data_IF_292891006587
#
_entry.id   IF_292891006587
#
_cell.length_a   1.000
_cell.length_b   1.000
_cell.length_c   1.000
_cell.angle_alpha   90.00
_cell.angle_beta   90.00
_cell.angle_gamma   90.00
#
_symmetry.space_group_name_H-M   'P 1'
#
loop_
_entity.id
_entity.type
_entity.pdbx_description
1 polymer ?
#
# COMPACT_ATOMS: atom_id res chain seq x y z
N UNK A 1 29.30 43.41 7.68
CA UNK A 1 29.49 41.86 7.84
C UNK A 1 29.10 40.88 7.21
N UNK A 2 29.33 40.07 5.95
CA UNK A 2 29.07 39.25 5.31
C UNK A 2 28.40 37.75 6.16
N UNK A 3 26.89 37.91 5.76
CA UNK A 3 26.58 36.59 6.61
C UNK A 3 27.46 35.37 6.08
N UNK A 4 27.73 34.06 7.13
CA UNK A 4 28.79 33.11 7.24
C UNK A 4 28.01 31.91 6.11
N UNK A 5 28.58 31.48 4.92
CA UNK A 5 28.37 30.40 4.02
C UNK A 5 27.84 29.10 4.85
N UNK A 6 28.05 29.21 5.93
CA UNK A 6 27.99 28.05 6.62
C UNK A 6 26.54 27.45 7.64
N UNK A 7 25.36 27.48 6.08
CA UNK A 7 24.72 26.43 6.89
C UNK A 7 24.22 25.96 5.49
N UNK A 8 25.18 25.61 4.41
CA UNK A 8 25.12 24.49 3.00
C UNK A 8 24.58 23.25 3.47
N UNK A 9 23.20 23.10 3.95
CA UNK A 9 22.51 21.60 3.89
C UNK A 9 23.41 20.49 3.50
N UNK A 10 24.14 19.90 4.14
CA UNK A 10 25.58 18.73 3.89
C UNK A 10 24.64 18.08 3.04
N UNK A 11 24.94 17.69 1.64
CA UNK A 11 24.13 16.79 0.67
C UNK A 11 24.55 15.29 1.01
N UNK A 12 23.41 14.62 1.68
CA UNK A 12 22.78 13.56 2.20
C UNK A 12 23.67 12.63 0.54
N UNK A 13 24.86 11.58 0.95
CA UNK A 13 24.94 11.00 0.11
C UNK A 13 24.43 9.31 0.29
N UNK A 14 23.76 8.97 1.35
CA UNK A 14 23.18 7.74 1.43
C UNK A 14 21.54 8.01 2.65
N UNK A 15 20.50 6.93 2.08
CA UNK A 15 19.76 7.41 2.59
C UNK A 15 19.29 7.16 4.10
N UNK A 16 19.15 8.40 4.81
CA UNK A 16 19.18 8.80 6.51
C UNK A 16 17.66 8.50 6.53
N UNK A 17 17.61 8.03 7.93
CA UNK A 17 16.16 7.93 8.46
C UNK A 17 16.39 8.88 9.68
N UNK A 18 15.64 9.61 9.69
CA UNK A 18 15.73 10.64 11.14
C UNK A 18 14.33 10.25 12.12
N UNK A 19 13.95 9.44 12.76
CA UNK A 19 12.83 9.65 14.20
C UNK A 19 12.71 10.35 14.88
N UNK A 20 11.75 10.98 14.99
CA UNK A 20 11.39 11.92 15.85
C UNK A 20 9.61 11.28 16.22
N UNK A 21 9.38 11.95 17.93
CA UNK A 21 8.29 11.41 18.66
C UNK A 21 7.64 12.92 18.65
N UNK A 22 6.39 12.76 18.01
CA UNK A 22 5.27 14.41 18.37
C UNK A 22 4.48 13.72 18.58
N UNK A 23 3.47 14.93 19.64
CA UNK A 23 2.48 14.54 20.49
C UNK A 23 1.20 15.97 19.76
N UNK A 24 1.05 15.68 18.53
CA UNK A 24 -0.38 16.21 18.40
C UNK A 24 -1.80 15.42 19.54
N UNK A 25 -2.51 17.36 19.26
CA UNK A 25 -4.00 16.91 20.02
C UNK A 25 -3.67 15.54 21.01
N UNK A 26 -2.83 15.42 22.14
CA UNK A 26 -2.77 14.32 22.92
C UNK A 26 -2.32 13.00 22.32
N UNK A 27 -1.97 12.35 21.14
CA UNK A 27 -1.48 11.81 20.60
C UNK A 27 -0.47 11.41 20.04
N UNK A 28 0.49 10.47 20.55
CA UNK A 28 1.67 10.34 20.25
C UNK A 28 2.11 9.95 19.82
N UNK A 29 2.67 10.36 18.33
CA UNK A 29 3.07 9.86 17.31
C UNK A 29 4.30 9.66 17.23
N UNK A 30 5.00 8.27 16.58
CA UNK A 30 6.52 8.39 15.68
C UNK A 30 6.91 8.72 14.50
N UNK A 31 7.12 9.76 14.22
CA UNK A 31 7.17 9.83 12.63
C UNK A 31 8.68 9.46 12.24
N UNK A 32 8.90 8.75 10.87
CA UNK A 32 10.09 8.83 10.20
C UNK A 32 10.13 9.29 9.51
N UNK A 33 11.15 10.03 9.44
CA UNK A 33 11.71 10.58 7.81
C UNK A 33 12.69 9.94 6.92
N UNK A 34 12.34 9.42 6.07
CA UNK A 34 13.54 8.90 5.49
C UNK A 34 14.14 9.93 3.95
N UNK A 35 14.98 10.65 4.40
CA UNK A 35 15.54 11.47 2.94
C UNK A 35 16.28 10.62 2.21
N UNK A 36 16.23 11.06 0.77
CA UNK A 36 16.51 10.38 -0.22
C UNK A 36 17.75 11.32 -0.71
N UNK A 37 18.94 11.09 -0.85
CA UNK A 37 20.34 11.67 -0.89
C UNK A 37 20.14 12.01 -2.79
N UNK A 38 20.34 13.26 -2.89
CA UNK A 38 21.25 13.18 -4.39
C UNK A 38 19.95 12.92 -5.63
N UNK A 39 18.95 13.36 -5.78
CA UNK A 39 17.73 13.48 -6.31
C UNK A 39 18.21 14.52 -7.51
N UNK A 40 18.85 14.15 -8.86
CA UNK A 40 18.54 14.82 -9.97
C UNK A 40 20.45 15.67 -10.15
N UNK A 41 21.30 15.02 -8.96
CA UNK A 41 22.73 15.86 -8.84
C UNK A 41 23.76 15.02 -9.90
N UNK A 42 23.01 13.72 -10.36
CA UNK A 42 24.10 12.80 -10.77
C UNK A 42 23.55 12.88 -12.69
N UNK A 43 24.49 12.83 -13.32
CA UNK A 43 24.14 12.49 -14.91
C UNK A 43 23.04 11.65 -15.48
N UNK A 44 23.92 10.27 -14.56
CA UNK A 44 22.75 9.20 -14.42
C UNK A 44 22.10 9.02 -13.07
N UNK A 45 20.65 9.32 -13.59
CA UNK A 45 19.21 9.38 -12.19
C UNK A 45 18.44 7.93 -12.65
N UNK A 46 19.14 7.32 -13.31
CA UNK A 46 18.70 5.21 -13.00
C UNK A 46 19.22 5.09 -11.96
N UNK A 47 20.17 5.36 -11.37
CA UNK A 47 20.65 4.41 -9.80
C UNK A 47 20.01 5.13 -8.99
N UNK A 48 19.13 6.37 -8.67
CA UNK A 48 18.31 6.96 -7.86
C UNK A 48 17.32 6.11 -7.67
N UNK A 49 16.54 6.16 -8.85
CA UNK A 49 15.13 5.37 -8.46
C UNK A 49 15.18 4.02 -8.34
N UNK A 50 16.53 3.35 -8.73
CA UNK A 50 16.72 1.87 -8.17
C UNK A 50 16.85 1.98 -6.86
N UNK A 51 17.64 2.87 -6.16
CA UNK A 51 18.20 2.81 -4.96
C UNK A 51 16.97 2.86 -3.68
N UNK A 52 16.11 4.03 -4.29
CA UNK A 52 14.88 4.76 -4.25
C UNK A 52 13.48 3.09 -3.76
N UNK A 53 13.68 2.06 -4.77
CA UNK A 53 12.59 1.59 -5.07
C UNK A 53 13.33 0.06 -4.45
N UNK A 54 14.21 -0.17 -4.20
CA UNK A 54 15.18 -0.90 -3.18
C UNK A 54 15.17 -0.71 -2.18
N UNK A 55 14.74 0.42 -1.71
CA UNK A 55 14.85 0.72 0.12
C UNK A 55 13.44 -0.04 0.19
N UNK A 56 12.30 0.53 -0.47
CA UNK A 56 10.69 0.23 -0.01
C UNK A 56 10.50 -1.31 -0.36
N UNK A 57 11.19 -1.87 -1.23
CA UNK A 57 11.22 -3.62 -1.08
C UNK A 57 11.83 -4.21 0.10
N UNK A 58 12.64 -3.63 0.40
CA UNK A 58 13.50 -3.95 1.50
C UNK A 58 12.87 -3.98 2.83
N UNK A 59 12.12 -2.37 2.79
CA UNK A 59 11.13 -2.70 4.25
C UNK A 59 10.06 -3.69 4.33
N UNK A 60 9.25 -3.88 3.15
CA UNK A 60 8.40 -5.07 2.70
C UNK A 60 8.70 -6.14 2.84
N UNK A 61 9.72 -6.64 2.81
CA UNK A 61 10.79 -7.86 3.01
C UNK A 61 10.96 -8.03 4.51
N UNK A 62 11.63 -7.29 5.00
CA UNK A 62 11.68 -7.12 6.61
C UNK A 62 10.28 -7.45 6.94
N UNK A 63 9.07 -6.53 6.79
CA UNK A 63 8.23 -6.99 7.77
C UNK A 63 7.44 -8.05 7.47
N UNK A 64 7.42 -8.82 5.53
CA UNK A 64 6.54 -10.02 5.33
C UNK A 64 7.57 -10.79 6.30
N UNK A 65 8.80 -11.02 6.53
CA UNK A 65 10.01 -11.85 7.33
C UNK A 65 9.57 -12.17 9.13
N UNK A 66 8.87 -10.71 9.59
CA UNK A 66 8.82 -10.54 10.70
C UNK A 66 7.01 -11.20 10.80
N UNK A 67 6.13 -11.16 10.05
CA UNK A 67 4.97 -11.32 9.71
C UNK A 67 5.13 -12.98 9.85
N UNK A 68 5.81 -13.42 9.16
CA UNK A 68 6.20 -15.19 8.84
C UNK A 68 6.99 -15.77 10.04
N UNK A 69 7.73 -14.65 11.00
CA UNK A 69 8.03 -15.34 11.90
C UNK A 69 7.43 -15.59 13.12
N UNK A 70 7.75 -16.70 13.83
CA UNK A 70 7.69 -16.96 15.40
C UNK A 70 6.90 -15.69 16.44
N UNK A 71 7.60 -14.85 16.43
CA UNK A 71 7.25 -13.59 17.18
C UNK A 71 6.77 -12.30 16.79
N UNK A 72 5.48 -13.03 16.52
CA UNK A 72 4.47 -11.75 15.89
C UNK A 72 4.01 -10.65 16.84
N UNK A 73 4.17 -10.87 18.14
CA UNK A 73 3.35 -9.98 18.95
C UNK A 73 3.90 -8.40 18.81
N UNK A 74 4.89 -8.16 18.58
CA UNK A 74 5.80 -6.82 18.63
C UNK A 74 6.39 -6.27 17.45
N UNK A 75 5.85 -6.46 16.47
CA UNK A 75 6.85 -6.34 14.95
C UNK A 75 6.39 -4.76 14.92
N UNK A 76 7.20 -4.11 14.28
CA UNK A 76 8.20 -2.73 14.17
C UNK A 76 7.44 -2.36 12.51
N UNK A 77 6.27 -1.54 12.41
CA UNK A 77 5.93 -1.00 11.53
C UNK A 77 7.01 -0.01 10.36
N UNK A 78 8.41 -0.56 9.71
CA UNK A 78 9.09 0.32 9.34
C UNK A 78 9.00 0.70 7.46
N UNK A 79 7.62 0.16 6.75
CA UNK A 79 6.88 0.57 5.65
C UNK A 79 6.99 1.95 5.17
N UNK A 80 7.60 2.25 4.31
CA UNK A 80 7.08 3.31 3.54
C UNK A 80 5.83 4.19 3.25
N UNK A 81 4.69 4.94 4.33
CA UNK A 81 3.59 4.91 4.18
C UNK A 81 3.21 5.78 2.89
N UNK A 82 4.06 7.34 2.94
CA UNK A 82 3.54 7.97 2.29
C UNK A 82 5.05 8.37 1.46
N UNK A 83 5.21 8.59 0.04
CA UNK A 83 6.16 9.39 0.14
C UNK A 83 6.16 11.20 -1.27
N UNK A 84 6.76 11.98 -0.76
CA UNK A 84 6.39 13.59 -1.11
C UNK A 84 7.19 13.75 -2.18
N UNK A 85 7.05 13.77 -3.39
CA UNK A 85 7.11 13.62 -5.07
C UNK A 85 7.60 15.37 -4.78
N UNK A 86 8.57 15.95 -5.09
CA UNK A 86 9.39 17.34 -5.21
C UNK A 86 9.57 17.41 -6.56
N UNK A 87 8.46 18.29 -7.20
CA UNK A 87 8.66 18.77 -8.42
C UNK A 87 9.29 19.99 -8.42
N UNK A 88 10.26 20.07 -9.75
CA UNK A 88 11.01 21.82 -9.16
C UNK A 88 9.91 22.64 -10.35
N UNK A 89 10.09 24.21 -9.57
CA UNK A 89 9.03 24.72 -10.28
C UNK A 89 9.51 25.44 -11.65
N UNK A 90 10.74 25.26 -11.67
CA UNK A 90 11.07 25.80 -12.87
C UNK A 90 11.00 25.45 -14.22
N UNK A 91 10.07 24.35 -14.44
CA UNK A 91 9.50 23.69 -15.30
C UNK A 91 8.20 24.02 -16.24
N UNK A 92 8.10 23.53 -17.50
CA UNK A 92 6.73 24.28 -18.21
C UNK A 92 5.49 22.56 -17.58
N UNK A 93 6.15 21.32 -17.09
CA UNK A 93 5.73 20.47 -16.64
C UNK A 93 6.07 19.20 -16.19
N UNK A 94 5.52 17.74 -15.66
CA UNK A 94 7.02 17.20 -15.57
C UNK A 94 8.34 16.46 -16.73
N UNK A 95 9.23 16.54 -16.07
CA UNK A 95 10.60 15.91 -16.64
C UNK A 95 9.73 14.95 -16.93
N UNK A 96 10.56 14.14 -18.34
CA UNK A 96 10.61 12.78 -18.60
C UNK A 96 11.33 12.15 -17.33
N UNK A 97 12.20 12.22 -16.91
CA UNK A 97 12.60 11.33 -15.45
C UNK A 97 11.65 11.69 -14.37
N UNK A 98 11.18 12.56 -14.10
CA UNK A 98 9.77 12.29 -13.31
C UNK A 98 8.70 11.70 -13.38
N UNK A 99 8.41 11.87 -14.69
CA UNK A 99 7.07 10.56 -15.13
C UNK A 99 7.92 9.69 -14.89
N UNK A 100 9.08 9.02 -15.43
CA UNK A 100 10.09 7.30 -15.18
C UNK A 100 9.63 7.21 -13.99
N UNK A 101 10.07 8.12 -13.41
CA UNK A 101 10.19 7.59 -11.52
C UNK A 101 8.69 7.58 -10.65
N UNK A 102 8.43 8.25 -11.49
CA UNK A 102 6.89 8.23 -10.60
C UNK A 102 5.61 7.40 -11.13
N UNK A 103 6.08 6.49 -12.35
CA UNK A 103 5.37 5.41 -13.11
C UNK A 103 5.98 4.14 -12.55
N UNK A 104 7.09 4.32 -11.88
CA UNK A 104 7.81 2.76 -11.21
C UNK A 104 7.15 3.13 -9.50
N UNK A 105 7.24 3.99 -9.03
CA UNK A 105 6.93 4.61 -7.64
C UNK A 105 5.41 4.23 -7.03
N UNK A 106 4.57 4.61 -8.20
CA UNK A 106 3.12 4.52 -7.72
C UNK A 106 2.35 3.47 -7.41
N UNK A 107 2.90 2.27 -7.90
CA UNK A 107 2.55 0.94 -7.33
C UNK A 107 3.03 0.51 -6.41
N UNK A 108 4.12 1.10 -5.77
CA UNK A 108 4.76 0.42 -4.67
C UNK A 108 4.12 1.44 -3.01
N UNK A 109 4.23 2.58 -3.05
CA UNK A 109 3.93 3.32 -2.38
C UNK A 109 2.50 4.81 -2.70
N UNK A 110 2.51 5.32 -1.98
CA UNK A 110 1.37 6.47 -1.99
C UNK A 110 2.25 7.77 -2.53
N UNK A 111 2.22 8.10 -3.95
CA UNK A 111 2.72 9.51 -4.11
C UNK A 111 2.12 10.45 -4.05
N UNK A 112 2.85 11.40 -3.35
CA UNK A 112 1.88 13.25 -2.76
C UNK A 112 2.84 14.14 -4.06
N UNK A 113 2.44 13.99 -4.77
CA UNK A 113 3.10 15.37 -5.80
C UNK A 113 3.07 16.76 -4.83
N UNK A 114 4.07 17.55 -5.00
CA UNK A 114 4.49 18.87 -4.21
C UNK A 114 5.17 19.43 -5.40
N UNK A 115 4.68 20.40 -5.65
CA UNK A 115 5.83 21.89 -6.29
C UNK A 115 6.48 22.80 -5.24
N UNK A 116 8.16 22.32 -5.24
CA UNK A 116 8.52 22.24 -4.45
C UNK A 116 9.05 24.32 -4.75
N UNK A 117 9.91 25.16 -3.84
CA UNK A 117 9.72 26.31 -4.06
C UNK A 117 8.78 27.30 -5.11
N UNK A 118 7.61 27.03 -4.46
CA UNK A 118 6.01 27.82 -5.13
C UNK A 118 6.56 29.33 -5.17
N UNK A 119 7.77 29.85 -4.18
CA UNK A 119 7.84 31.39 -3.90
C UNK A 119 8.36 32.08 -5.15
N UNK A 120 8.56 30.96 -6.06
CA UNK A 120 9.86 31.56 -7.39
C UNK A 120 8.31 31.88 -8.25
N UNK A 121 7.41 31.41 -8.01
CA UNK A 121 5.87 31.45 -9.20
C UNK A 121 5.13 32.35 -8.65
N UNK A 122 4.63 32.83 -9.67
CA UNK A 122 3.42 33.66 -9.36
C UNK A 122 1.96 33.01 -9.47
N UNK A 123 0.86 33.62 -8.57
CA UNK A 123 -0.05 32.99 -8.64
C UNK A 123 -0.59 32.03 -9.83
N UNK A 124 -0.95 33.04 -10.83
CA UNK A 124 -1.39 32.43 -12.08
C UNK A 124 -0.06 31.45 -12.92
N UNK A 125 1.14 31.39 -12.63
CA UNK A 125 2.14 30.28 -12.83
C UNK A 125 1.96 28.71 -12.35
N UNK A 126 1.66 29.30 -10.91
CA UNK A 126 1.60 28.11 -10.31
C UNK A 126 -0.18 27.38 -10.19
N UNK A 127 -0.99 28.12 -11.29
CA UNK A 127 -2.28 27.20 -11.77
C UNK A 127 -2.22 26.53 -13.03
N UNK A 128 -1.34 27.57 -13.95
CA UNK A 128 -0.96 26.83 -14.99
C UNK A 128 -0.06 25.60 -14.70
N UNK A 129 0.63 25.68 -14.04
CA UNK A 129 1.75 24.68 -13.93
C UNK A 129 1.12 23.22 -12.91
N UNK A 130 -0.20 23.35 -11.88
CA UNK A 130 -0.80 22.63 -11.73
C UNK A 130 -1.79 21.90 -12.85
N UNK A 131 -2.65 22.56 -13.33
CA UNK A 131 -2.99 21.81 -14.74
C UNK A 131 -2.46 21.11 -15.86
N UNK A 132 -1.27 21.31 -15.61
CA UNK A 132 -0.45 21.01 -16.82
C UNK A 132 0.31 19.38 -15.83
N UNK A 133 0.78 19.72 -15.14
CA UNK A 133 0.97 18.53 -14.00
C UNK A 133 -0.38 17.64 -13.96
N UNK A 134 -1.04 18.21 -14.16
CA UNK A 134 -2.28 17.14 -13.81
C UNK A 134 -2.61 16.10 -14.69
N UNK A 135 -2.85 17.11 -16.33
CA UNK A 135 -2.18 16.28 -17.33
C UNK A 135 -1.59 16.09 -18.00
N UNK A 136 -0.28 15.54 -17.56
CA UNK A 136 0.89 14.77 -17.48
C UNK A 136 0.40 13.53 -16.95
N UNK A 137 -0.03 14.44 -15.74
CA UNK A 137 -0.34 12.36 -14.98
C UNK A 137 -1.25 11.55 -15.35
N UNK A 138 -2.38 12.28 -15.54
CA UNK A 138 -3.73 11.96 -16.87
C UNK A 138 -2.90 11.03 -17.83
N UNK A 139 -2.53 11.28 -18.89
CA UNK A 139 -1.84 10.95 -19.76
C UNK A 139 -0.88 9.97 -19.40
N UNK A 140 -0.13 9.90 -18.60
CA UNK A 140 0.21 8.96 -18.31
C UNK A 140 0.12 7.39 -17.52
N UNK A 141 -1.19 7.68 -16.95
CA UNK A 141 -1.64 6.85 -16.23
C UNK A 141 -1.43 6.62 -14.72
N UNK A 142 -0.77 7.65 -14.41
CA UNK A 142 -0.22 7.42 -13.08
C UNK A 142 -0.82 7.71 -12.15
N UNK A 143 -1.13 6.88 -11.19
CA UNK A 143 -2.01 6.79 -9.96
C UNK A 143 -1.47 7.53 -8.59
N UNK A 144 -1.72 8.55 -8.63
CA UNK A 144 -1.19 9.23 -7.12
C UNK A 144 -1.93 9.15 -6.25
N UNK A 145 -1.49 9.20 -4.96
CA UNK A 145 -2.90 9.08 -3.77
C UNK A 145 -4.37 10.16 -3.83
N UNK A 146 -4.99 9.31 -4.22
CA UNK A 146 -6.28 9.83 -4.27
C UNK A 146 -7.06 9.98 -2.83
N UNK A 147 -7.24 10.79 -1.82
CA UNK A 147 -8.10 11.21 -0.85
C UNK A 147 -9.56 10.26 -0.91
N UNK A 148 -9.21 9.31 0.02
CA UNK A 148 -11.12 8.56 0.42
C UNK A 148 -11.89 9.62 0.06
N UNK A 149 -13.45 9.72 -0.62
CA UNK A 149 -14.54 9.93 -0.39
C UNK A 149 -15.18 9.95 0.74
N UNK A 150 -15.72 11.02 1.17
CA UNK A 150 -15.81 11.66 2.64
C UNK A 150 -17.48 10.57 2.92
N UNK A 151 -17.90 9.92 3.86
CA UNK A 151 -18.63 9.49 3.57
C UNK A 151 -20.11 10.24 3.70
N UNK A 152 -21.27 9.89 3.34
CA UNK A 152 -22.16 10.68 2.80
C UNK A 152 -22.77 11.77 4.53
N UNK A 153 -22.03 10.80 5.44
CA UNK A 153 -22.94 11.47 7.00
C UNK A 153 -22.40 11.97 7.34
N UNK A 154 -20.91 12.60 6.83
CA UNK A 154 -20.06 13.75 7.21
C UNK A 154 -20.78 15.02 7.31
N UNK A 155 -20.39 15.99 7.80
CA UNK A 155 -21.03 17.45 8.14
C UNK A 155 -20.58 18.17 6.20
N UNK A 156 -21.25 18.95 6.43
CA UNK A 156 -20.87 19.69 5.37
C UNK A 156 -19.42 20.68 5.03
N UNK A 157 -19.36 20.89 6.23
CA UNK A 157 -17.95 21.95 6.35
C UNK A 157 -17.48 20.99 5.97
N UNK A 158 -17.03 19.80 6.65
CA UNK A 158 -15.65 18.74 6.39
C UNK A 158 -15.61 18.08 4.82
N UNK A 159 -16.77 17.85 4.07
CA UNK A 159 -16.65 17.68 2.72
C UNK A 159 -16.06 18.84 1.95
N UNK A 160 -16.37 20.10 2.29
CA UNK A 160 -15.84 20.79 1.87
C UNK A 160 -14.46 21.25 1.81
N UNK A 161 -13.75 21.34 2.99
CA UNK A 161 -12.47 21.46 3.47
C UNK A 161 -11.79 20.21 2.29
N UNK A 162 -12.32 18.90 2.66
CA UNK A 162 -11.57 17.65 1.86
C UNK A 162 -11.65 18.52 0.43
N UNK A 163 -13.04 18.64 -0.32
CA UNK A 163 -12.78 19.08 -1.47
C UNK A 163 -11.95 20.10 -1.87
N UNK A 164 -11.87 21.05 -0.74
CA UNK A 164 -10.49 21.85 -1.31
C UNK A 164 -9.18 21.28 -1.09
N UNK A 165 -8.89 20.25 -0.26
CA UNK A 165 -7.84 19.72 0.13
C UNK A 165 -7.49 18.93 -1.62
N UNK A 166 -8.42 18.48 -1.87
CA UNK A 166 -8.48 17.67 -3.28
C UNK A 166 -8.02 18.42 -4.60
N UNK A 167 -8.87 20.11 -4.22
CA UNK A 167 -8.27 20.95 -5.49
C UNK A 167 -6.95 21.40 -5.64
N UNK A 168 -6.63 21.13 -3.95
CA UNK A 168 -5.18 22.11 -4.34
C UNK A 168 -3.68 21.11 -4.38
N UNK A 169 -3.80 19.84 -4.61
CA UNK A 169 -3.37 18.54 -5.74
C UNK A 169 -2.75 19.04 -6.99
N UNK A 170 -1.73 19.38 -7.59
CA UNK A 170 -0.89 19.45 -6.38
C UNK A 170 -0.48 20.19 -5.69
N UNK A 171 0.52 20.25 -4.32
CA UNK A 171 0.49 21.06 -3.48
C UNK A 171 1.34 22.01 -3.70
N UNK A 172 1.34 23.56 -3.04
CA UNK A 172 2.57 24.72 -3.74
C UNK A 172 2.50 25.06 -2.57
N UNK A 173 4.20 24.22 -2.07
CA UNK A 173 4.95 24.20 -0.75
C UNK A 173 6.12 25.20 -0.68
N UNK A 174 5.96 26.49 -0.12
CA UNK A 174 7.87 27.12 0.59
C UNK A 174 8.38 26.27 1.74
N UNK A 175 9.16 26.19 1.39
CA UNK A 175 9.84 25.63 2.82
C UNK A 175 10.95 26.88 3.56
N UNK A 176 10.57 26.87 5.09
CA UNK A 176 11.74 27.95 5.56
C UNK A 176 12.12 27.50 6.81
N UNK A 177 13.40 27.31 7.41
CA UNK A 177 13.68 27.27 8.77
C UNK A 177 14.42 28.90 9.61
N UNK A 178 13.79 29.91 9.14
CA UNK A 178 14.33 31.46 9.16
C UNK A 178 13.04 31.73 10.21
N UNK A 179 12.83 32.36 11.47
CA UNK A 179 11.45 32.46 11.95
C UNK A 179 12.23 34.68 11.40
N UNK A 180 11.04 35.16 11.44
CA UNK A 180 10.91 36.31 11.28
C UNK A 180 10.08 36.77 12.02
N UNK A 181 10.02 38.38 12.19
CA UNK A 181 9.21 39.31 13.13
C UNK A 181 7.89 40.07 11.95
N UNK A 182 7.24 39.59 11.56
CA UNK A 182 6.94 40.56 10.65
C UNK A 182 4.90 41.14 11.72
N UNK A 183 4.52 42.12 11.67
CA UNK A 183 3.50 42.81 12.26
C UNK A 183 3.58 42.66 13.60
N UNK A 184 4.56 42.36 14.63
CA UNK A 184 4.49 42.00 16.08
C UNK A 184 4.24 40.26 16.33
N UNK A 185 4.21 39.66 15.22
CA UNK A 185 4.42 38.36 14.98
C UNK A 185 5.60 37.49 14.68
N UNK A 186 5.55 36.55 15.45
CA UNK A 186 7.46 35.78 15.01
C UNK A 186 6.12 34.55 14.26
N UNK A 187 6.47 34.73 12.85
CA UNK A 187 6.53 33.64 11.65
C UNK A 187 7.27 33.34 10.99
N UNK A 188 7.39 32.04 10.77
CA UNK A 188 8.38 31.23 9.99
C UNK A 188 8.54 31.74 7.92
N UNK A 189 9.05 32.07 8.02
CA UNK A 189 9.17 32.93 6.35
C UNK A 189 10.90 32.86 5.67
N UNK A 190 10.49 33.53 4.62
CA UNK A 190 11.66 33.99 3.53
C UNK A 190 11.42 35.43 3.36
N UNK A 191 12.13 35.77 4.04
CA UNK A 191 12.53 37.55 3.28
C UNK A 191 13.20 37.56 2.25
N UNK A 192 12.56 38.40 1.15
CA UNK A 192 12.90 38.92 -0.07
C UNK A 192 13.61 40.37 0.23
N UNK A 193 14.12 41.25 -0.68
CA UNK A 193 13.93 43.11 -1.20
C UNK A 193 12.76 43.60 -0.51
N UNK A 194 11.83 42.40 -1.48
CA UNK A 194 10.44 43.30 -2.24
C UNK A 194 9.88 42.55 -1.33
N UNK A 195 9.82 41.62 -0.20
CA UNK A 195 8.73 41.33 0.58
C UNK A 195 8.76 40.05 1.51
N UNK A 196 7.97 39.98 2.51
CA UNK A 196 8.10 38.19 2.92
C UNK A 196 7.63 37.81 2.55
N UNK A 197 7.47 36.19 2.77
CA UNK A 197 6.71 35.05 2.24
C UNK A 197 6.38 34.31 3.39
N UNK A 198 5.28 34.42 3.97
CA UNK A 198 5.10 33.96 5.40
C UNK A 198 5.38 32.43 4.90
N UNK A 199 5.51 31.32 5.81
CA UNK A 199 5.47 29.83 5.15
C UNK A 199 3.88 29.12 5.78
N UNK A 200 3.36 29.56 6.73
CA UNK A 200 1.92 29.06 7.04
C UNK A 200 1.13 29.99 6.49
N UNK A 201 1.03 30.59 5.52
CA UNK A 201 0.01 32.32 5.13
C UNK A 201 -0.55 31.00 3.93
N UNK A 202 -1.69 30.75 4.07
CA UNK A 202 -2.60 30.08 3.02
C UNK A 202 -3.10 30.80 1.75
N UNK A 203 -2.85 31.61 1.68
CA UNK A 203 -2.57 32.53 0.50
C UNK A 203 -1.01 32.55 -0.49
N UNK A 204 0.12 32.22 0.31
CA UNK A 204 1.17 32.34 0.08
C UNK A 204 2.24 30.96 -0.08
N UNK A 205 1.40 30.10 0.50
CA UNK A 205 1.88 28.21 0.79
C UNK A 205 0.36 27.77 0.71
N UNK A 206 0.56 26.35 0.60
CA UNK A 206 -0.89 25.30 0.91
C UNK A 206 0.13 24.36 1.60
N UNK A 207 1.48 24.94 2.20
CA UNK A 207 2.36 24.07 3.62
C UNK A 207 1.33 23.68 4.40
N UNK A 208 0.22 24.78 5.05
CA UNK A 208 -0.77 24.30 6.34
C UNK A 208 -1.65 23.09 5.96
N UNK A 209 -1.91 22.99 4.52
CA UNK A 209 -2.70 22.13 3.56
C UNK A 209 -2.03 20.76 4.06
N UNK A 210 -0.91 20.76 3.00
CA UNK A 210 -0.16 19.58 3.42
C UNK A 210 0.11 19.02 4.84
N UNK A 211 0.52 19.80 5.84
CA UNK A 211 0.93 19.53 6.87
C UNK A 211 -0.46 18.86 7.84
N UNK A 212 -1.67 19.40 7.37
CA UNK A 212 -3.29 19.27 7.66
C UNK A 212 -3.39 17.66 7.25
N UNK A 213 -3.11 17.24 6.08
CA UNK A 213 -2.97 16.02 5.25
C UNK A 213 -2.26 15.09 5.81
N UNK A 214 -0.56 15.42 5.93
CA UNK A 214 -0.25 14.42 6.33
C UNK A 214 -0.24 13.85 7.95
N UNK A 215 -0.30 14.53 8.66
CA UNK A 215 -0.37 14.72 10.28
C UNK A 215 -1.87 14.58 10.92
N UNK A 216 -2.92 15.09 10.22
CA UNK A 216 -3.99 15.01 11.35
C UNK A 216 -5.13 14.33 10.87
N UNK A 217 -5.26 14.66 8.75
CA UNK A 217 -6.77 14.13 8.84
C UNK A 217 -6.04 12.43 7.51
N UNK A 218 -5.44 12.28 7.29
CA UNK A 218 -4.85 11.14 6.24
C UNK A 218 -4.11 10.31 6.99
N UNK A 219 -3.59 10.09 7.58
CA UNK A 219 -2.31 9.25 8.07
C UNK A 219 -2.97 8.20 8.32
N UNK A 220 -3.97 7.63 8.57
CA UNK A 220 -4.29 6.61 9.01
C UNK A 220 -4.74 5.69 7.81
N UNK A 221 -5.55 6.57 6.74
CA UNK A 221 -5.68 5.51 5.43
C UNK A 221 -4.22 5.50 4.32
N UNK A 222 -3.36 6.78 4.72
CA UNK A 222 -2.23 6.34 3.43
C UNK A 222 -1.68 5.15 4.38
N UNK A 223 -1.51 4.49 5.56
CA UNK A 223 -1.22 3.68 6.14
C UNK A 223 -1.88 2.11 5.88
N UNK A 224 -3.10 2.37 5.50
CA UNK A 224 -4.31 1.14 5.44
C UNK A 224 -4.28 0.94 3.97
N UNK A 225 -4.10 1.76 2.75
CA UNK A 225 -3.51 2.00 1.47
C UNK A 225 -2.39 1.30 1.06
N UNK A 226 -1.68 1.58 1.98
CA UNK A 226 0.33 0.69 2.09
C UNK A 226 -0.30 -0.59 2.47
N UNK A 227 -0.82 -1.01 3.63
CA UNK A 227 -1.19 -2.21 3.65
C UNK A 227 -1.92 -3.55 2.88
N UNK A 228 -3.46 -2.51 2.45
CA UNK A 228 -4.51 -3.73 1.87
C UNK A 228 -3.82 -3.61 0.09
N UNK A 229 -3.07 -1.93 -0.19
CA UNK A 229 -2.87 -2.12 -1.73
C UNK A 229 -1.92 -2.58 -2.09
N UNK A 230 -0.63 -1.99 -1.13
CA UNK A 230 1.10 -1.42 -1.66
C UNK A 230 1.22 -3.10 -0.92
N UNK A 231 0.99 -3.55 0.21
CA UNK A 231 1.73 -4.63 0.95
C UNK A 231 1.53 -5.98 0.70
N UNK A 232 0.09 -6.16 0.29
CA UNK A 232 -0.88 -7.08 -0.39
C UNK A 232 -0.06 -7.65 -1.85
N UNK A 233 -0.38 -6.64 -1.96
CA UNK A 233 0.53 -6.98 -3.94
C UNK A 233 1.63 -7.44 -3.93
N UNK A 234 2.60 -6.81 -2.87
CA UNK A 234 4.09 -7.16 -2.62
C UNK A 234 4.19 -8.73 -2.15
N UNK A 235 2.74 -9.00 -0.84
CA UNK A 235 2.79 -10.30 -0.74
C UNK A 235 2.47 -11.69 -1.60
N UNK A 236 1.36 -10.90 -2.58
CA UNK A 236 1.02 -11.81 -3.31
C UNK A 236 2.01 -12.62 -4.71
N UNK A 237 2.62 -11.29 -4.86
CA UNK A 237 4.03 -11.32 -5.69
C UNK A 237 5.07 -12.80 -5.16
N UNK A 238 5.47 -12.17 -3.62
CA UNK A 238 6.29 -13.42 -2.46
C UNK A 238 6.02 -14.55 -2.98
N UNK A 239 4.64 -15.15 -2.41
CA UNK A 239 3.91 -15.91 -2.37
C UNK A 239 3.81 -16.51 -3.75
N UNK A 240 3.91 -15.76 -4.60
CA UNK A 240 3.24 -16.81 -6.15
C UNK A 240 4.83 -17.08 -6.27
N UNK A 241 6.18 -16.04 -6.16
CA UNK A 241 7.17 -16.55 -6.60
C UNK A 241 7.75 -17.89 -5.85
N UNK A 242 7.54 -17.78 -4.30
CA UNK A 242 7.94 -18.97 -3.47
C UNK A 242 7.23 -20.19 -3.83
N UNK A 243 5.71 -20.32 -4.00
CA UNK A 243 5.46 -21.23 -4.65
C UNK A 243 5.67 -21.71 -6.14
N UNK A 244 6.19 -21.39 -7.35
CA UNK A 244 6.76 -21.36 -8.39
C UNK A 244 8.36 -22.21 -8.26
N UNK A 245 8.96 -21.98 -7.15
CA UNK A 245 10.39 -22.02 -6.86
C UNK A 245 10.50 -23.57 -6.28
N UNK A 246 8.82 -23.62 -5.30
CA UNK A 246 8.99 -25.16 -4.64
C UNK A 246 8.69 -25.98 -5.64
N UNK A 247 7.43 -26.01 -7.03
CA UNK A 247 7.14 -26.53 -7.87
C UNK A 247 8.22 -26.74 -8.67
N UNK A 248 9.92 -25.39 -9.12
CA UNK A 248 10.34 -25.93 -9.67
C UNK A 248 11.67 -26.75 -9.09
N UNK A 249 11.59 -27.24 -7.61
CA UNK A 249 12.31 -27.26 -6.95
C UNK A 249 11.61 -29.01 -6.73
N UNK A 250 10.14 -29.36 -6.60
CA UNK A 250 10.00 -30.44 -6.61
C UNK A 250 10.09 -31.24 -8.37
N UNK A 251 9.71 -30.81 -9.33
CA UNK A 251 9.83 -31.12 -10.44
C UNK A 251 11.16 -31.70 -10.57
N UNK A 252 12.79 -30.77 -10.57
CA UNK A 252 13.73 -31.32 -10.44
C UNK A 252 14.37 -32.02 -9.38
N UNK A 253 13.85 -32.60 -8.26
CA UNK A 253 14.35 -33.51 -7.39
C UNK A 253 13.11 -34.66 -8.18
N UNK A 254 12.26 -34.43 -9.14
CA UNK A 254 11.30 -35.70 -9.41
C UNK A 254 12.17 -36.10 -10.65
N UNK A 255 13.09 -35.07 -11.23
CA UNK A 255 13.92 -35.43 -12.61
C UNK A 255 14.71 -36.31 -11.97
N UNK A 256 15.64 -35.79 -10.79
CA UNK A 256 16.61 -36.21 -10.18
C UNK A 256 16.54 -38.09 -9.80
N UNK A 257 15.54 -38.41 -9.54
CA UNK A 257 15.00 -39.50 -8.51
C UNK A 257 15.07 -40.44 -9.86
N UNK A 258 14.24 -40.03 -11.04
CA UNK A 258 14.42 -40.75 -12.11
C UNK A 258 15.73 -40.85 -12.95
N UNK A 259 16.66 -39.93 -12.97
CA UNK A 259 17.95 -40.46 -13.15
C UNK A 259 18.59 -41.33 -12.64
N UNK A 260 18.44 -41.50 -11.30
CA UNK A 260 19.53 -42.44 -10.13
C UNK A 260 18.94 -43.78 -9.80
N UNK A 261 17.47 -43.61 -10.56
CA UNK A 261 16.98 -44.98 -10.21
C UNK A 261 17.56 -45.94 -11.84
N UNK A 262 18.43 -46.86 -11.83
CA UNK A 262 18.77 -47.56 -12.99
C UNK A 262 17.32 -48.73 -13.45
N UNK A 263 17.92 -49.52 -14.34
CA UNK A 263 16.32 -50.01 -14.85
C UNK A 263 15.67 -50.93 -13.86
N UNK A 264 15.92 -51.24 -13.27
CA UNK A 264 15.62 -52.38 -12.39
C UNK A 264 14.21 -51.26 -11.32
N UNK A 265 14.13 -50.08 -11.39
CA UNK A 265 13.12 -49.17 -10.50
C UNK A 265 12.33 -48.70 -11.29
N UNK A 266 11.90 -48.90 -12.54
CA UNK A 266 10.90 -48.51 -13.30
C UNK A 266 9.81 -49.65 -13.55
N UNK A 267 9.86 -51.00 -13.55
CA UNK A 267 8.96 -52.22 -12.92
C UNK A 267 8.22 -51.67 -11.98
N UNK A 268 8.99 -51.60 -10.71
CA UNK A 268 8.10 -51.15 -9.30
C UNK A 268 7.11 -49.82 -9.45
N UNK A 269 7.58 -48.93 -10.36
CA UNK A 269 7.13 -47.45 -10.15
C UNK A 269 5.92 -47.71 -11.38
N UNK A 270 6.27 -48.37 -12.08
CA UNK A 270 4.77 -48.65 -13.41
C UNK A 270 4.09 -49.91 -12.34
N UNK A 271 4.27 -50.84 -11.85
CA UNK A 271 3.31 -51.61 -10.91
C UNK A 271 2.52 -50.59 -10.02
N UNK A 272 3.32 -49.38 -9.05
CA UNK A 272 2.32 -48.83 -8.22
C UNK A 272 1.97 -47.93 -8.83
N UNK A 273 2.18 -47.17 -9.72
CA UNK A 273 1.44 -45.96 -11.06
C UNK A 273 0.10 -47.24 -11.36
N UNK A 274 0.34 -48.10 -12.12
CA UNK A 274 -0.79 -48.95 -12.37
C UNK A 274 -2.30 -49.34 -11.27
N UNK A 275 -1.09 -49.86 -10.04
CA UNK A 275 -2.00 -50.30 -8.81
C UNK A 275 -2.77 -49.23 -8.40
N UNK A 276 -2.00 -47.60 -8.17
CA UNK A 276 -2.57 -46.53 -7.64
C UNK A 276 -4.04 -45.98 -8.89
N UNK A 277 -3.66 -46.25 -10.36
CA UNK A 277 -5.00 -46.09 -11.35
C UNK A 277 -6.17 -47.11 -11.39
N UNK A 278 -5.63 -47.95 -10.64
CA UNK A 278 -6.53 -49.19 -10.45
C UNK A 278 -7.54 -48.91 -9.38
N UNK A 279 -6.97 -48.26 -8.04
CA UNK A 279 -7.54 -47.83 -6.82
C UNK A 279 -8.09 -46.64 -6.73
N UNK A 280 -7.59 -45.82 -7.55
CA UNK A 280 -8.69 -44.38 -8.19
C UNK A 280 -9.76 -44.90 -8.56
N UNK A 281 -9.88 -45.65 -9.93
CA UNK A 281 -11.30 -46.44 -10.50
C UNK A 281 -12.23 -47.32 -9.45
N UNK A 282 -11.34 -47.61 -8.40
CA UNK A 282 -12.29 -48.21 -7.64
C UNK A 282 -13.10 -47.34 -6.40
N UNK A 283 -11.86 -46.08 -6.19
CA UNK A 283 -12.82 -45.24 -5.37
C UNK A 283 -13.59 -44.40 -5.88
N UNK A 284 -13.79 -44.11 -7.59
CA UNK A 284 -14.63 -43.56 -8.20
C UNK A 284 -15.67 -44.56 -8.63
N UNK A 285 -15.45 -45.65 -8.73
CA UNK A 285 -16.89 -46.48 -8.65
C UNK A 285 -17.73 -46.50 -7.33
N UNK A 286 -17.14 -46.90 -6.39
CA UNK A 286 -17.36 -46.55 -5.06
C UNK A 286 -18.24 -45.37 -4.76
N UNK A 287 -17.61 -44.22 -5.28
CA UNK A 287 -18.37 -43.08 -4.69
C UNK A 287 -19.52 -42.89 -5.60
N UNK A 288 -19.45 -43.22 -6.89
CA UNK A 288 -20.81 -43.39 -7.48
C UNK A 288 -22.11 -44.25 -6.69
N UNK A 289 -21.29 -45.18 -6.63
CA UNK A 289 -22.18 -46.66 -5.83
C UNK A 289 -23.01 -45.93 -4.39
N UNK A 290 -21.79 -45.37 -4.11
CA UNK A 290 -22.57 -44.42 -2.73
C UNK A 290 -23.88 -43.22 -2.90
N UNK A 291 -23.35 -42.67 -3.69
CA UNK A 291 -23.84 -41.80 -4.52
C UNK A 291 -25.43 -42.51 -4.70
N UNK A 292 -25.56 -43.23 -5.62
CA UNK A 292 -26.57 -44.03 -6.14
C UNK A 292 -27.15 -44.18 -4.73
N UNK A 293 -26.65 -45.32 -3.96
CA UNK A 293 -27.23 -46.01 -2.65
C UNK A 293 -28.15 -44.62 -1.66
N UNK A 294 -27.36 -43.57 -1.66
CA UNK A 294 -27.79 -42.17 -1.20
C UNK A 294 -29.24 -41.80 -1.83
N UNK A 295 -28.99 -41.67 -2.90
CA UNK A 295 -30.03 -41.38 -4.15
C UNK A 295 -31.16 -42.07 -3.26
N UNK A 296 -31.08 -43.92 -3.98
CA UNK A 296 -32.13 -44.36 -3.47
C UNK A 296 -32.67 -44.30 -2.30
N UNK A 297 -31.74 -44.22 -1.35
CA UNK A 297 -32.59 -44.15 0.10
C UNK A 297 -32.89 -42.59 0.36
N UNK A 298 -32.71 -41.34 -0.06
CA UNK A 298 -33.49 -40.12 -0.07
C UNK A 298 -34.77 -40.44 -1.18
N UNK A 299 -34.56 -41.19 -2.04
CA UNK A 299 -36.39 -41.54 -2.65
C UNK A 299 -37.19 -42.46 -2.35
N UNK A 300 -36.75 -43.35 -1.49
CA UNK A 300 -37.36 -44.28 -0.61
C UNK A 300 -38.04 -43.93 0.67
N UNK A 301 -37.36 -42.94 1.03
CA UNK A 301 -37.97 -41.78 2.29
C UNK A 301 -38.58 -41.15 1.85
N UNK A 302 -39.06 -40.60 0.66
CA UNK A 302 -40.60 -39.68 0.32
C UNK A 302 -41.70 -40.62 -0.02
N UNK A 303 -41.61 -42.26 -0.19
CA UNK A 303 -42.92 -42.95 -0.91
C UNK A 303 -43.05 -43.80 0.53
N UNK A 304 -44.27 -43.45 1.52
CA UNK A 304 -44.51 -43.86 2.72
C UNK A 304 -45.27 -43.22 3.41
N UNK A 305 -46.41 -42.36 2.90
CA UNK A 305 -47.43 -41.85 3.46
C UNK A 305 -48.59 -43.35 4.16
N UNK A 306 -48.61 -43.36 5.66
CA UNK A 306 -49.64 -43.80 5.89
C UNK A 306 -49.81 -45.39 6.72
N UNK A 307 -49.34 -45.46 8.11
CA UNK A 307 -50.34 -45.84 9.55
C UNK A 307 -49.63 -45.88 10.47
N UNK A 308 -50.28 -45.66 11.64
CA UNK A 308 -49.41 -45.09 12.76
C UNK A 308 -49.16 -45.95 13.46
N UNK A 309 -47.84 -45.43 14.58
CA UNK A 309 -48.48 -45.83 16.18
C UNK A 309 -47.44 -45.56 17.31
N UNK A 310 -47.16 -44.41 17.58
CA UNK A 310 -46.85 -43.88 18.90
C UNK A 310 -45.60 -44.38 19.53
N UNK A 311 -44.56 -43.82 19.59
CA UNK A 311 -43.48 -44.13 20.20
C UNK A 311 -42.02 -42.64 20.51
N UNK A 312 -42.70 -42.24 21.44
CA UNK A 312 -41.83 -40.83 21.73
C UNK A 312 -40.52 -41.20 22.41
N UNK A 313 -39.75 -40.33 21.95
CA UNK A 313 -37.87 -39.65 21.99
C UNK A 313 -37.97 -38.71 21.45
N UNK A 314 -37.37 -37.40 21.83
CA UNK A 314 -36.82 -36.22 22.48
C UNK A 314 -36.96 -35.64 20.78
N UNK A 315 -37.83 -34.12 21.31
CA UNK A 315 -37.76 -33.17 20.56
C UNK A 315 -36.79 -32.44 20.77
N UNK A 316 -35.40 -32.34 20.01
CA UNK A 316 -34.61 -30.70 19.86
C UNK A 316 -34.35 -30.14 18.60
N UNK A 317 -35.52 -29.29 18.66
CA UNK A 317 -35.37 -28.67 17.16
C UNK A 317 -34.41 -27.92 16.35
N UNK A 318 -34.80 -27.72 15.35
CA UNK A 318 -33.17 -27.29 14.45
C UNK A 318 -34.21 -25.96 14.35
N UNK A 319 -34.18 -24.62 14.68
CA UNK A 319 -34.11 -23.17 14.23
C UNK A 319 -33.15 -22.20 14.40
N UNK A 320 -33.15 -21.49 13.75
CA UNK A 320 -32.01 -20.15 13.22
C UNK A 320 -30.56 -21.12 12.62
N UNK A 321 -29.93 -20.49 11.67
CA UNK A 321 -30.30 -19.10 10.87
C UNK A 321 -29.75 -19.49 9.54
N UNK A 322 -29.77 -18.87 8.44
CA UNK A 322 -28.99 -18.87 7.10
C UNK A 322 -27.89 -17.40 7.53
N UNK A 323 -28.29 -16.09 8.08
CA UNK A 323 -28.32 -14.74 7.74
C UNK A 323 -26.71 -14.67 8.73
N UNK A 324 -25.46 -15.14 9.27
CA UNK A 324 -24.80 -15.17 9.68
C UNK A 324 -23.42 -15.49 9.03
N UNK A 325 -23.71 -15.55 7.45
CA UNK A 325 -22.11 -15.89 6.75
C UNK A 325 -21.53 -14.68 6.10
N UNK A 326 -22.55 -13.72 6.21
CA UNK A 326 -22.34 -12.73 5.56
C UNK A 326 -21.80 -11.33 6.20
N UNK A 327 -22.41 -11.11 7.44
CA UNK A 327 -22.02 -10.50 8.90
C UNK A 327 -20.76 -10.98 9.16
N UNK A 328 -19.74 -11.69 8.87
CA UNK A 328 -18.32 -11.87 9.45
C UNK A 328 -17.30 -10.90 8.71
N UNK A 329 -17.47 -10.42 7.57
CA UNK A 329 -16.90 -10.04 6.60
C UNK A 329 -16.28 -8.39 7.08
N UNK A 330 -17.46 -7.70 7.54
CA UNK A 330 -17.33 -6.10 8.43
C UNK A 330 -17.18 -6.23 9.59
N UNK A 331 -16.45 -6.49 10.40
CA UNK A 331 -15.70 -6.68 11.80
C UNK A 331 -14.59 -6.80 11.93
N UNK A 332 -13.30 -6.09 11.24
CA UNK A 332 -11.98 -6.07 11.80
C UNK A 332 -11.65 -4.34 10.68
N UNK A 333 -12.11 -3.35 11.54
CA UNK A 333 -11.47 -2.08 11.60
C UNK A 333 -11.66 -1.43 12.86
N UNK A 334 -10.59 -0.97 13.64
CA UNK A 334 -10.16 0.00 14.83
C UNK A 334 -10.52 -0.62 15.84
N UNK A 335 -9.52 -0.97 16.70
CA UNK A 335 -8.64 0.30 17.55
C UNK A 335 -7.59 0.35 17.30
#
# INVERSE_FOLDING_TARGET
MPLSFLERIEKTTTIEKKTMDIEERGVRLRLTIVDTPGFGDAVNCEDTWKACSAYIDEQFRQYFTDESGLNRKNIQDNRVHCCLYFIPPYGHGLRQIDLEVLKRLHRKVNVVPVIAKADTLTTYEVKMLKDRILADIEEHEIQIYQFPDCDSDEDEEFKQQDKELKACIPFAVVGSSTVLEVAGKKVRGRQYPWGVVEVENPKHSDFVKLRTMLISTHMQDLKDVTQDVHYENFRAQCISQISQQAIRERRYLRIKLKRDSGPHFENSISDTDRLLLQKDEEIRRMQDMLAQMQEKLKATGQVGTGIGLRGRVGSLGNDLDSTDVEKKRNSIIDV
#
